data_IF_157333188317
#
_entry.id   IF_157333188317
#
_cell.length_a   1.000
_cell.length_b   1.000
_cell.length_c   1.000
_cell.angle_alpha   90.00
_cell.angle_beta   90.00
_cell.angle_gamma   90.00
#
_symmetry.space_group_name_H-M   'P 1'
#
loop_
_entity.id
_entity.type
_entity.pdbx_description
1 polymer ?
#
# COMPACT_ATOMS: atom_id res chain seq x y z
N UNK A 1 -39.64 -10.17 20.04
CA UNK A 1 -38.83 -8.82 20.53
C UNK A 1 -38.37 -8.34 18.60
N UNK A 2 -39.28 -7.37 17.86
CA UNK A 2 -38.42 -6.95 16.89
C UNK A 2 -37.49 -5.65 16.99
N UNK A 3 -36.41 -5.88 16.72
CA UNK A 3 -35.46 -4.85 16.78
C UNK A 3 -36.04 -3.65 16.05
N UNK A 4 -35.60 -2.79 16.33
CA UNK A 4 -36.19 -1.13 15.52
C UNK A 4 -34.75 -1.11 15.39
N UNK A 5 -34.45 -1.22 14.10
CA UNK A 5 -33.34 -1.11 13.00
C UNK A 5 -33.66 0.32 12.48
N UNK A 6 -32.76 1.33 13.24
CA UNK A 6 -33.09 2.36 13.14
C UNK A 6 -32.24 3.05 11.59
N UNK A 7 -32.71 3.53 10.67
CA UNK A 7 -32.69 3.21 9.13
C UNK A 7 -32.33 4.63 9.04
N UNK A 8 -32.42 5.64 9.78
CA UNK A 8 -32.47 7.18 9.45
C UNK A 8 -30.93 7.41 9.59
N UNK A 9 -29.70 6.76 10.44
CA UNK A 9 -28.21 6.88 10.11
C UNK A 9 -28.04 7.07 8.59
N UNK A 10 -27.45 7.76 8.41
CA UNK A 10 -26.53 8.26 6.69
C UNK A 10 -25.67 6.62 6.74
N UNK A 11 -26.31 6.21 5.79
CA UNK A 11 -25.43 4.77 5.11
C UNK A 11 -23.70 5.33 5.35
N UNK A 12 -22.95 4.93 5.80
CA UNK A 12 -21.43 4.99 5.94
C UNK A 12 -20.15 3.99 5.16
N UNK A 13 -21.43 3.33 4.25
CA UNK A 13 -20.90 2.14 3.27
C UNK A 13 -20.94 2.28 1.98
N UNK A 14 -20.00 1.37 0.90
CA UNK A 14 -20.40 1.44 -0.16
C UNK A 14 -21.41 0.70 -0.84
N UNK A 15 -22.18 1.39 -2.11
CA UNK A 15 -23.84 0.84 -2.45
C UNK A 15 -23.52 0.58 -3.99
N UNK A 16 -23.70 -0.86 -4.62
CA UNK A 16 -23.29 -1.22 -5.86
C UNK A 16 -25.23 -0.95 -6.15
N UNK A 17 -25.25 0.31 -7.31
CA UNK A 17 -26.76 0.31 -8.11
C UNK A 17 -26.43 0.28 -9.62
N UNK A 18 -26.86 -0.60 -10.50
CA UNK A 18 -26.37 -1.34 -11.57
C UNK A 18 -24.73 -1.48 -11.44
N UNK A 19 -24.48 -0.82 -12.91
CA UNK A 19 -23.02 -0.77 -13.37
C UNK A 19 -22.03 0.21 -12.14
N UNK A 20 -23.01 0.64 -11.21
CA UNK A 20 -22.13 2.36 -10.35
C UNK A 20 -21.69 1.44 -9.08
N UNK A 21 -20.55 2.01 -8.32
CA UNK A 21 -20.12 1.33 -6.93
C UNK A 21 -20.24 3.31 -6.65
N UNK A 22 -20.87 3.18 -5.28
CA UNK A 22 -21.49 4.22 -4.88
C UNK A 22 -20.53 4.28 -3.40
N UNK A 23 -19.66 5.96 -3.35
CA UNK A 23 -19.18 6.07 -1.88
C UNK A 23 -20.31 6.30 -1.12
N UNK A 24 -19.89 6.25 0.14
CA UNK A 24 -20.43 6.50 1.37
C UNK A 24 -20.32 8.07 1.41
N UNK A 25 -19.76 8.80 0.64
CA UNK A 25 -20.05 10.48 0.08
C UNK A 25 -20.34 10.38 -1.24
N UNK A 26 -21.28 9.75 -1.68
CA UNK A 26 -22.00 9.94 -2.56
C UNK A 26 -21.43 9.53 -3.98
N UNK A 27 -20.19 9.74 -4.37
CA UNK A 27 -19.72 9.46 -5.66
C UNK A 27 -19.96 8.65 -5.95
N UNK A 28 -20.31 8.41 -7.44
CA UNK A 28 -19.77 6.94 -8.24
C UNK A 28 -18.60 6.75 -8.95
N UNK A 29 -18.57 5.41 -9.25
CA UNK A 29 -17.41 4.93 -9.67
C UNK A 29 -18.04 3.88 -10.57
N UNK A 30 -17.61 3.53 -12.35
CA UNK A 30 -18.06 2.35 -12.87
C UNK A 30 -16.74 1.75 -12.72
N UNK A 31 -16.73 0.67 -13.55
CA UNK A 31 -16.10 -0.06 -13.36
C UNK A 31 -14.83 0.11 -14.39
N UNK A 32 -14.87 1.27 -15.43
CA UNK A 32 -13.56 1.32 -15.85
C UNK A 32 -12.96 2.62 -14.74
N UNK A 33 -13.45 3.16 -14.27
CA UNK A 33 -12.90 4.50 -13.09
C UNK A 33 -12.29 3.21 -12.34
N UNK A 34 -12.85 2.54 -11.51
CA UNK A 34 -12.63 1.50 -10.67
C UNK A 34 -11.29 0.60 -11.21
N UNK A 35 -11.20 -0.28 -12.32
CA UNK A 35 -9.92 -0.75 -13.00
C UNK A 35 -8.96 -0.14 -12.87
N UNK A 36 -9.28 1.79 -13.18
CA UNK A 36 -8.34 2.90 -12.92
C UNK A 36 -7.27 2.91 -11.67
N UNK A 37 -8.49 3.23 -10.79
CA UNK A 37 -7.94 2.97 -9.14
C UNK A 37 -6.99 1.93 -8.89
N UNK A 38 -7.03 0.43 -9.17
CA UNK A 38 -6.90 -0.30 -9.28
C UNK A 38 -5.10 -0.26 -10.12
N UNK A 39 -5.31 0.13 -10.89
CA UNK A 39 -3.92 -0.05 -11.55
C UNK A 39 -2.74 0.74 -10.75
N UNK A 40 -3.30 1.88 -10.58
CA UNK A 40 -2.92 3.02 -10.00
C UNK A 40 -2.39 2.86 -8.75
N UNK A 41 -3.11 2.05 -7.80
CA UNK A 41 -3.00 1.42 -6.46
C UNK A 41 -1.87 0.04 -6.46
N UNK A 42 -2.06 -0.50 -7.48
CA UNK A 42 -0.81 -1.52 -7.79
C UNK A 42 0.65 -0.71 -8.23
N UNK A 43 0.86 0.61 -8.91
CA UNK A 43 1.52 1.13 -9.29
C UNK A 43 2.49 1.75 -8.25
N UNK A 44 1.66 2.29 -6.96
CA UNK A 44 2.26 2.66 -5.97
C UNK A 44 3.24 1.47 -5.18
N UNK A 45 2.24 0.72 -5.04
CA UNK A 45 2.77 -0.56 -4.34
C UNK A 45 3.89 -1.03 -4.94
N UNK A 46 3.92 -1.30 -6.08
CA UNK A 46 5.09 -1.96 -6.54
C UNK A 46 6.37 -0.24 -6.57
N UNK A 47 5.83 0.90 -6.16
CA UNK A 47 7.09 1.78 -6.38
C UNK A 47 7.61 1.77 -4.97
N UNK A 48 6.58 1.33 -3.89
CA UNK A 48 7.19 1.59 -2.54
C UNK A 48 7.99 0.17 -2.41
N UNK A 49 7.58 -0.93 -2.97
CA UNK A 49 8.55 -1.90 -2.47
C UNK A 49 9.78 -1.99 -4.28
N UNK A 50 10.03 -0.97 -4.55
CA UNK A 50 11.06 -0.65 -5.10
C UNK A 50 11.95 -0.36 -4.06
N UNK A 51 11.67 0.89 -3.59
CA UNK A 51 12.19 1.82 -3.10
C UNK A 51 12.47 0.93 -1.41
N UNK A 52 11.59 0.46 -1.14
CA UNK A 52 12.47 -0.54 0.23
C UNK A 52 13.12 -1.46 -0.47
N UNK A 53 13.11 -2.40 -1.03
CA UNK A 53 14.79 -3.01 -2.05
C UNK A 53 15.74 -2.38 -2.03
N UNK A 54 15.79 -1.49 -2.33
CA UNK A 54 17.20 -0.59 -2.78
C UNK A 54 17.46 -0.20 -1.50
N UNK A 55 16.97 0.38 -0.16
CA UNK A 55 17.35 0.40 1.21
C UNK A 55 17.99 -0.32 1.40
N UNK A 56 17.49 -1.87 1.51
CA UNK A 56 18.13 -2.95 2.29
C UNK A 56 18.81 -3.03 1.54
N UNK A 57 19.49 -3.39 0.05
CA UNK A 57 20.54 -3.68 -0.65
C UNK A 57 21.92 -2.55 -0.29
N UNK A 58 21.31 -1.65 0.22
CA UNK A 58 22.53 -0.50 0.11
C UNK A 58 23.13 -0.44 1.73
N UNK A 59 21.91 -1.12 2.77
CA UNK A 59 22.71 -1.36 4.19
C UNK A 59 23.12 -2.59 4.33
N UNK A 60 22.65 -3.63 3.41
CA UNK A 60 23.52 -4.93 3.44
C UNK A 60 24.69 -4.73 2.62
N UNK A 61 24.97 -3.88 1.55
CA UNK A 61 26.37 -3.44 0.85
C UNK A 61 27.14 -2.93 1.58
N UNK A 62 27.15 -1.34 2.48
CA UNK A 62 27.47 -0.67 3.88
C UNK A 62 27.69 -1.99 4.59
N UNK A 63 26.97 -2.81 5.73
CA UNK A 63 27.21 -3.59 6.31
C UNK A 63 28.54 -4.33 6.08
N UNK A 64 28.37 -5.21 4.67
CA UNK A 64 29.79 -5.95 3.73
C UNK A 64 30.72 -4.82 3.76
N UNK A 65 30.80 -4.04 3.35
CA UNK A 65 31.74 -3.13 3.08
C UNK A 65 32.66 -3.11 4.56
N UNK A 66 32.10 -2.45 5.65
CA UNK A 66 32.51 -2.48 6.91
C UNK A 66 33.11 -3.45 7.38
N UNK A 67 32.80 -4.74 7.44
CA UNK A 67 33.12 -6.07 7.51
C UNK A 67 34.27 -6.41 6.83
N UNK A 68 34.10 -5.92 5.48
CA UNK A 68 36.16 -6.43 5.23
C UNK A 68 36.69 -4.93 5.14
N UNK A 69 36.28 -3.71 5.81
CA UNK A 69 37.53 -2.86 6.01
C UNK A 69 38.38 -3.03 6.91
N UNK A 70 37.20 -3.78 8.59
CA UNK A 70 37.61 -4.09 9.67
C UNK A 70 38.70 -5.56 9.72
N UNK A 71 38.09 -6.61 8.45
CA UNK A 71 38.66 -7.71 8.14
C UNK A 71 40.24 -7.76 7.52
N UNK A 72 40.22 -6.57 7.09
CA UNK A 72 41.74 -6.01 6.49
C UNK A 72 42.44 -5.00 7.36
N UNK A 73 42.24 -4.69 8.12
CA UNK A 73 42.91 -4.04 9.92
C UNK A 73 43.16 -4.95 10.79
N UNK A 74 44.11 -5.87 10.63
CA UNK A 74 44.95 -6.94 11.49
C UNK A 74 45.90 -6.27 11.78
N UNK A 75 45.81 -5.21 13.11
CA UNK A 75 46.95 -5.10 13.88
C UNK A 75 48.02 -6.29 14.47
N UNK A 76 49.15 -6.32 13.95
CA UNK A 76 50.70 -7.09 13.97
C UNK A 76 50.53 -7.89 13.31
N UNK A 77 51.58 -8.89 13.06
CA UNK A 77 52.86 -8.18 13.82
C UNK A 77 53.98 -8.06 12.51
#
# INVERSE_FOLDING_TARGET
>A
MAGHFDLADSWDGWKVRGDWLISPDGDRINAQRLAGLLFVDSLSKRAAKARGKKSSLQEVVTAFRKKVAKAGEDPGS
#
